data_IF_703126169298
#
_entry.id   IF_703126169298
#
_cell.length_a   1.000
_cell.length_b   1.000
_cell.length_c   1.000
_cell.angle_alpha   90.00
_cell.angle_beta   90.00
_cell.angle_gamma   90.00
#
_symmetry.space_group_name_H-M   'P 1'
#
loop_
_entity.id
_entity.type
_entity.pdbx_description
1 polymer ?
#
# COMPACT_ATOMS: atom_id res chain seq x y z
N UNK A 1 21.15 12.32 40.31
CA UNK A 1 19.71 11.59 40.41
C UNK A 1 19.19 10.78 39.34
N UNK A 2 18.31 9.87 39.86
CA UNK A 2 17.79 9.07 38.85
C UNK A 2 16.57 9.87 38.39
N UNK A 3 16.30 10.22 37.31
CA UNK A 3 14.94 10.55 36.94
C UNK A 3 13.77 9.56 36.98
N UNK A 4 13.20 8.75 37.85
CA UNK A 4 11.88 8.28 37.66
C UNK A 4 11.18 8.35 36.83
N UNK A 5 11.07 7.78 35.51
CA UNK A 5 10.41 7.68 34.36
C UNK A 5 9.18 7.09 34.55
N UNK A 6 8.46 8.07 34.72
CA UNK A 6 6.51 7.87 35.15
C UNK A 6 6.41 7.31 33.86
N UNK A 7 5.36 6.20 33.93
CA UNK A 7 5.01 5.28 32.79
C UNK A 7 3.64 4.82 33.75
N UNK A 8 2.91 5.82 32.67
CA UNK A 8 0.74 6.17 32.95
C UNK A 8 0.37 5.49 31.57
N UNK A 9 -0.99 5.53 31.76
CA UNK A 9 -1.59 5.43 31.12
C UNK A 9 -1.68 6.41 30.08
N UNK A 10 -1.19 7.73 30.45
CA UNK A 10 -0.75 8.96 28.90
C UNK A 10 0.14 8.35 27.97
N UNK A 11 0.66 7.45 28.63
CA UNK A 11 2.02 7.01 27.48
C UNK A 11 1.20 5.89 26.74
N UNK A 12 0.74 5.23 26.68
CA UNK A 12 -0.37 3.96 26.26
C UNK A 12 -1.10 4.84 24.91
N UNK A 13 -0.36 4.37 24.37
CA UNK A 13 -1.72 5.42 22.69
C UNK A 13 -2.14 4.08 21.63
N UNK A 14 -3.08 4.15 21.70
CA UNK A 14 -4.13 3.26 20.66
C UNK A 14 -3.93 4.32 19.16
N UNK A 15 -3.67 3.86 17.65
CA UNK A 15 -3.92 4.36 16.99
C UNK A 15 -4.98 3.79 16.04
N UNK A 16 -5.46 4.59 15.08
CA UNK A 16 -6.48 4.39 14.00
C UNK A 16 -5.23 3.44 12.81
N UNK A 17 -5.61 2.40 12.43
CA UNK A 17 -5.27 1.99 11.57
C UNK A 17 -4.74 2.14 10.69
N UNK A 18 -5.56 3.52 9.90
CA UNK A 18 -4.39 4.30 9.02
C UNK A 18 -3.68 5.12 9.34
N UNK A 19 -3.67 5.52 10.42
CA UNK A 19 -2.26 5.78 11.31
C UNK A 19 -1.65 5.74 11.18
N UNK A 20 -1.81 4.47 12.28
CA UNK A 20 -0.65 2.81 12.25
C UNK A 20 0.06 2.84 11.11
N UNK A 21 -0.37 2.57 9.91
CA UNK A 21 0.31 2.27 8.37
C UNK A 21 1.03 3.31 8.26
N UNK A 22 0.41 5.07 8.06
CA UNK A 22 1.33 6.10 7.76
C UNK A 22 2.63 5.99 8.53
N UNK A 23 2.15 6.07 9.98
CA UNK A 23 3.73 5.81 11.61
C UNK A 23 4.64 4.85 10.73
N UNK A 24 4.57 3.58 10.13
CA UNK A 24 5.16 2.38 10.30
C UNK A 24 4.78 1.60 8.77
N UNK A 25 4.87 2.59 8.10
CA UNK A 25 4.78 2.15 6.49
C UNK A 25 5.51 0.77 6.17
N UNK A 26 6.91 0.74 6.35
CA UNK A 26 7.71 -0.44 6.20
C UNK A 26 7.35 -1.97 6.73
N UNK A 27 6.55 -1.83 7.76
CA UNK A 27 6.09 -3.14 8.60
C UNK A 27 4.97 -3.71 7.21
N UNK A 28 4.64 -2.82 6.50
CA UNK A 28 3.31 -3.02 5.19
C UNK A 28 4.06 -2.99 3.84
N UNK A 29 5.05 -2.25 3.21
CA UNK A 29 5.56 -2.01 2.24
C UNK A 29 7.02 -2.23 2.07
N UNK A 30 7.51 -2.53 3.19
CA UNK A 30 8.86 -3.10 3.40
C UNK A 30 9.96 -1.43 3.57
N UNK A 31 10.65 -1.54 2.66
CA UNK A 31 11.80 -0.43 3.27
C UNK A 31 11.42 0.63 2.52
N UNK A 32 11.35 1.99 3.05
CA UNK A 32 11.29 3.16 1.75
C UNK A 32 12.04 3.56 1.29
N UNK A 33 12.09 4.04 0.20
CA UNK A 33 12.66 4.88 -0.93
C UNK A 33 12.31 5.56 -2.15
N UNK A 34 12.77 5.84 -3.03
CA UNK A 34 12.39 6.94 -4.38
C UNK A 34 12.73 5.70 -5.35
N UNK A 35 12.73 4.47 -5.54
CA UNK A 35 12.58 3.35 -6.86
C UNK A 35 13.82 3.49 -7.31
N UNK A 36 15.25 3.75 -6.34
CA UNK A 36 16.48 3.51 -7.05
C UNK A 36 17.09 2.12 -6.58
N UNK A 37 16.69 1.47 -5.46
CA UNK A 37 17.00 0.46 -5.39
C UNK A 37 15.37 -0.69 -5.54
N UNK A 38 15.84 -1.96 -5.71
CA UNK A 38 15.05 -2.87 -6.08
C UNK A 38 13.98 -3.37 -5.00
N UNK A 39 14.30 -3.10 -4.18
CA UNK A 39 13.78 -3.60 -2.70
C UNK A 39 13.24 -2.53 -1.71
N UNK A 40 12.87 -1.42 -2.98
CA UNK A 40 12.63 0.22 -1.94
C UNK A 40 10.57 -0.42 -2.26
N UNK A 41 9.66 0.53 -1.36
CA UNK A 41 8.74 -0.39 -1.12
C UNK A 41 7.76 0.24 -2.46
N UNK A 42 8.06 1.64 -3.10
CA UNK A 42 7.47 2.17 -4.15
C UNK A 42 7.04 0.70 -5.41
N UNK A 43 7.92 -0.20 -5.42
CA UNK A 43 7.87 -0.89 -6.21
C UNK A 43 6.73 -2.45 -5.56
N UNK A 44 6.80 -2.59 -4.38
CA UNK A 44 5.36 -2.94 -3.73
C UNK A 44 4.42 -2.50 -3.89
N UNK A 45 4.14 -1.17 -3.53
CA UNK A 45 2.83 -0.56 -4.17
C UNK A 45 2.43 -0.43 -5.31
N UNK A 46 3.32 -0.77 -6.17
CA UNK A 46 2.56 -0.75 -7.67
C UNK A 46 2.90 -2.43 -8.05
N UNK A 47 3.32 -3.14 -7.35
CA UNK A 47 3.02 -4.82 -7.14
C UNK A 47 1.37 -5.02 -6.62
N UNK A 48 1.15 -4.64 -5.87
CA UNK A 48 -0.22 -4.90 -5.21
C UNK A 48 -1.43 -4.30 -6.00
N UNK A 49 -1.10 -2.66 -7.00
CA UNK A 49 -2.32 -2.89 -7.96
C UNK A 49 -1.91 -3.55 -8.81
N UNK A 50 -0.83 -4.45 -9.41
CA UNK A 50 -0.49 -5.24 -10.53
C UNK A 50 -1.24 -6.21 -10.43
N UNK A 51 -1.13 -6.85 -9.09
CA UNK A 51 -1.79 -8.53 -8.67
C UNK A 51 -3.32 -8.54 -8.93
N UNK A 52 -3.84 -7.76 -8.41
CA UNK A 52 -5.18 -7.20 -8.24
C UNK A 52 -5.66 -7.04 -9.72
N UNK A 53 -5.02 -6.60 -10.55
CA UNK A 53 -5.40 -6.88 -12.23
C UNK A 53 -4.93 -7.88 -12.79
N UNK A 54 -4.33 -8.63 -12.02
CA UNK A 54 -3.67 -9.90 -12.48
C UNK A 54 -4.48 -10.94 -12.41
N UNK A 55 -5.13 -10.97 -10.81
CA UNK A 55 -6.11 -11.74 -10.60
C UNK A 55 -7.26 -11.82 -11.39
N UNK A 56 -8.13 -10.46 -11.58
CA UNK A 56 -8.93 -10.57 -12.59
C UNK A 56 -8.81 -11.44 -14.03
N UNK A 57 -7.22 -11.26 -14.49
CA UNK A 57 -6.77 -11.60 -15.57
C UNK A 57 -7.27 -13.13 -15.81
N UNK A 58 -6.58 -14.15 -14.62
CA UNK A 58 -6.38 -15.04 -14.13
C UNK A 58 -7.89 -15.79 -13.57
N UNK A 59 -8.57 -15.31 -13.32
CA UNK A 59 -9.93 -15.41 -13.22
C UNK A 59 -10.80 -15.09 -15.00
N UNK A 60 -10.24 -14.90 -15.87
CA UNK A 60 -11.07 -14.57 -17.23
C UNK A 60 -11.63 -13.68 -17.42
N UNK A 61 -11.77 -12.53 -15.90
CA UNK A 61 -12.83 -11.06 -16.30
C UNK A 61 -12.02 -10.30 -16.83
N UNK A 62 -11.18 -10.20 -17.38
CA UNK A 62 -9.85 -9.28 -18.43
C UNK A 62 -9.68 -9.77 -19.19
N UNK A 63 -8.91 -9.65 -20.29
CA UNK A 63 -7.99 -9.84 -20.87
C UNK A 63 -6.82 -8.94 -21.42
N UNK A 64 -6.96 -7.43 -20.76
CA UNK A 64 -5.87 -6.75 -21.07
C UNK A 64 -5.84 -5.75 -19.87
N UNK A 65 -4.15 -5.75 -19.27
CA UNK A 65 -3.85 -4.67 -18.40
C UNK A 65 -3.06 -3.61 -18.90
N UNK A 66 -3.81 -2.44 -18.75
CA UNK A 66 -2.45 -1.08 -19.37
C UNK A 66 -1.80 -0.78 -18.10
N UNK A 67 -0.51 -0.69 -18.16
CA UNK A 67 0.23 0.23 -17.66
C UNK A 67 1.07 1.47 -18.40
N UNK A 68 0.72 2.26 -17.63
CA UNK A 68 0.79 3.90 -18.18
C UNK A 68 2.35 4.29 -17.01
N UNK A 69 3.35 4.87 -17.23
CA UNK A 69 4.44 5.56 -16.48
C UNK A 69 4.83 6.77 -17.45
N UNK A 70 4.19 7.91 -16.58
CA UNK A 70 4.29 9.15 -17.15
C UNK A 70 4.87 9.73 -15.56
N UNK A 71 5.98 10.81 -16.00
CA UNK A 71 7.05 11.14 -14.93
C UNK A 71 7.22 10.47 -13.62
N UNK A 72 6.32 11.15 -12.14
CA UNK A 72 6.32 10.41 -11.26
C UNK A 72 4.93 9.54 -10.91
N UNK A 73 4.28 9.23 -11.65
CA UNK A 73 2.81 8.54 -11.71
C UNK A 73 2.95 7.40 -12.65
N UNK A 74 2.03 6.56 -12.01
CA UNK A 74 2.08 5.30 -12.78
C UNK A 74 0.39 4.75 -12.67
N UNK A 75 -0.45 4.67 -13.61
CA UNK A 75 -1.61 4.07 -13.95
C UNK A 75 -1.55 2.46 -14.18
N UNK A 76 -1.93 1.79 -13.27
CA UNK A 76 -2.50 0.44 -14.02
C UNK A 76 -4.11 0.57 -13.80
N UNK A 77 -4.59 -0.20 -15.36
CA UNK A 77 -5.91 -0.29 -15.59
C UNK A 77 -6.03 -1.79 -15.75
N UNK A 78 -6.89 -2.32 -15.27
CA UNK A 78 -7.39 -3.46 -15.64
C UNK A 78 -9.03 -3.16 -16.97
N UNK A 79 -9.61 -4.19 -17.30
CA UNK A 79 -10.82 -4.66 -17.83
C UNK A 79 -11.29 -5.61 -17.14
N UNK A 80 -11.22 -5.77 -15.91
CA UNK A 80 -12.02 -7.26 -15.36
C UNK A 80 -13.41 -6.88 -14.99
N UNK A 81 -13.82 -7.18 -13.38
CA UNK A 81 -15.13 -6.88 -13.24
C UNK A 81 -15.33 -5.70 -12.93
N UNK A 82 -14.08 -5.11 -12.08
CA UNK A 82 -14.44 -3.89 -11.72
C UNK A 82 -14.25 -4.12 -9.61
N UNK A 83 -14.45 -2.78 -8.90
CA UNK A 83 -14.50 -2.91 -7.43
C UNK A 83 -15.75 -2.87 -7.10
N UNK A 84 -16.65 -3.90 -6.25
CA UNK A 84 -17.94 -3.67 -6.40
C UNK A 84 -18.07 -2.73 -5.26
N UNK A 85 -19.32 -1.00 -5.69
CA UNK A 85 -19.43 0.07 -5.11
C UNK A 85 -20.22 -0.17 -3.77
N UNK A 86 -21.03 -1.36 -3.86
CA UNK A 86 -22.36 -1.76 -3.04
C UNK A 86 -23.25 -0.81 -3.04
N UNK A 87 -24.21 -0.39 -2.00
CA UNK A 87 -25.15 0.96 -2.04
C UNK A 87 -24.67 1.80 -1.87
N UNK A 88 -24.68 2.51 -2.57
CA UNK A 88 -24.11 4.34 -2.74
C UNK A 88 -25.07 5.21 -2.09
#
# INVERSE_FOLDING_TARGET
MVTSTKYTEENIRSLDWKEHIRLRPGMYVGKLGDGSSPDDGIYILLKEVLDNSIDEYVMGAGKTIDVLIQDNKVKVRDYGRGIPLGKV
#
